data_IF_742366161986
#
_entry.id   IF_742366161986
#
_cell.length_a   1.000
_cell.length_b   1.000
_cell.length_c   1.000
_cell.angle_alpha   90.00
_cell.angle_beta   90.00
_cell.angle_gamma   90.00
#
_symmetry.space_group_name_H-M   'P 1'
#
loop_
_entity.id
_entity.type
_entity.pdbx_description
1 polymer ?
#
# COMPACT_ATOMS: atom_id res chain seq x y z
N UNK A 1 -1.29 45.45 10.30
CA UNK A 1 -0.02 44.88 9.51
C UNK A 1 0.63 43.81 9.99
N UNK A 2 -0.20 42.25 9.65
CA UNK A 2 -0.19 41.11 9.79
C UNK A 2 1.59 40.58 9.55
N UNK A 3 2.28 40.28 10.26
CA UNK A 3 3.64 39.85 10.48
C UNK A 3 3.77 38.63 10.06
N UNK A 4 4.29 38.72 8.78
CA UNK A 4 5.35 37.53 7.92
C UNK A 4 6.14 37.33 8.18
N UNK A 5 6.57 36.21 9.16
CA UNK A 5 7.90 36.26 10.24
C UNK A 5 8.01 35.19 10.75
N UNK A 6 7.74 33.77 9.93
CA UNK A 6 8.38 32.09 10.62
C UNK A 6 9.37 32.18 8.87
N UNK A 7 10.40 31.90 8.96
CA UNK A 7 11.13 31.48 8.26
C UNK A 7 11.31 30.19 7.94
N UNK A 8 10.38 29.16 7.38
CA UNK A 8 10.00 27.88 7.28
C UNK A 8 11.21 27.30 6.56
N UNK A 9 11.84 26.30 6.56
CA UNK A 9 13.22 25.95 6.34
C UNK A 9 12.58 25.27 5.08
N UNK A 10 13.67 25.10 3.72
CA UNK A 10 13.03 25.09 2.92
C UNK A 10 12.19 23.26 2.29
N UNK A 11 13.40 22.41 3.17
CA UNK A 11 12.69 20.94 3.21
C UNK A 11 11.57 20.78 3.62
N UNK A 12 10.89 21.68 5.34
CA UNK A 12 10.25 21.50 5.82
C UNK A 12 8.53 21.87 5.07
N UNK A 13 8.66 22.81 3.91
CA UNK A 13 7.83 23.29 3.73
C UNK A 13 7.66 22.20 1.96
N UNK A 14 8.62 21.17 1.67
CA UNK A 14 8.34 20.46 0.80
C UNK A 14 7.68 19.19 1.30
N UNK A 15 7.90 19.27 2.90
CA UNK A 15 7.19 17.86 3.28
C UNK A 15 6.24 18.39 3.40
N UNK A 16 5.35 19.81 3.87
CA UNK A 16 4.06 20.04 3.57
C UNK A 16 3.23 19.63 2.72
N UNK A 17 3.92 20.37 1.67
CA UNK A 17 3.18 20.21 0.33
C UNK A 17 3.29 19.14 -0.43
N UNK A 18 4.18 17.99 0.39
CA UNK A 18 3.79 16.76 -0.24
C UNK A 18 2.42 16.32 0.64
N UNK A 19 2.91 16.40 1.82
CA UNK A 19 1.19 15.87 2.89
C UNK A 19 -0.19 16.76 2.22
N UNK A 20 -0.56 17.69 1.69
CA UNK A 20 -0.86 18.68 1.54
C UNK A 20 -1.66 17.76 0.13
N UNK A 21 -0.78 17.24 -0.59
CA UNK A 21 -0.50 16.66 -2.23
C UNK A 21 -1.70 15.23 -2.26
N UNK A 22 -0.75 14.12 -1.44
CA UNK A 22 -1.65 13.29 -0.52
C UNK A 22 -2.92 13.01 -0.21
N UNK A 23 -3.40 14.06 0.50
CA UNK A 23 -5.03 14.45 0.91
C UNK A 23 -5.37 15.26 -0.46
N UNK A 24 -5.20 15.96 -1.36
CA UNK A 24 -6.03 16.80 -1.55
C UNK A 24 -6.13 16.23 -3.21
N UNK A 25 -4.83 15.96 -3.71
CA UNK A 25 -4.42 15.42 -5.55
C UNK A 25 -4.20 16.59 -5.74
N UNK A 26 -4.73 17.51 -5.56
CA UNK A 26 -4.13 19.01 -6.51
C UNK A 26 -4.29 20.16 -5.61
N UNK A 27 -2.97 20.80 -5.54
CA UNK A 27 -3.06 22.42 -5.03
C UNK A 27 -2.85 23.09 -5.81
N UNK A 28 -3.21 24.54 -5.76
CA UNK A 28 -2.89 25.48 -6.38
C UNK A 28 -1.49 26.62 -5.81
N UNK A 29 -0.90 27.42 -6.39
CA UNK A 29 0.45 28.38 -5.79
C UNK A 29 -0.53 28.83 -4.66
N UNK A 30 -1.30 29.66 -4.75
CA UNK A 30 -1.79 30.28 -4.17
C UNK A 30 -2.46 30.03 -2.99
N UNK A 31 -3.34 28.48 -3.40
CA UNK A 31 -3.62 27.93 -2.06
C UNK A 31 -2.68 27.52 -1.17
N UNK A 32 -1.37 26.82 -1.66
CA UNK A 32 -0.30 26.24 -1.05
C UNK A 32 0.22 27.80 -0.06
N UNK A 33 0.37 28.41 -0.83
CA UNK A 33 0.66 30.09 -0.45
C UNK A 33 0.05 30.57 1.16
N UNK A 34 -1.22 30.45 0.92
CA UNK A 34 -1.92 31.03 2.16
C UNK A 34 -1.67 29.86 3.23
N UNK A 35 -1.53 28.54 3.08
CA UNK A 35 -2.01 27.67 4.03
C UNK A 35 -0.57 26.87 4.96
N UNK A 36 0.79 27.58 3.85
CA UNK A 36 2.12 27.48 4.29
C UNK A 36 2.39 28.90 4.83
N UNK A 37 1.69 30.11 5.04
CA UNK A 37 1.66 31.32 5.32
C UNK A 37 3.42 31.49 4.60
N UNK A 38 3.60 31.50 3.18
CA UNK A 38 4.83 31.93 2.54
C UNK A 38 4.41 32.16 1.10
N UNK A 39 5.27 33.18 0.75
CA UNK A 39 5.07 33.67 -0.52
C UNK A 39 4.97 32.73 -1.50
N UNK A 40 3.96 33.54 -3.07
CA UNK A 40 3.98 32.23 -4.23
C UNK A 40 5.22 32.56 -4.71
N UNK A 41 6.34 33.56 -4.78
CA UNK A 41 7.73 33.02 -5.20
C UNK A 41 8.29 32.07 -4.20
N UNK A 42 8.15 32.11 -3.51
CA UNK A 42 8.77 30.57 -2.72
C UNK A 42 8.27 29.53 -2.53
N UNK A 43 7.20 28.85 -3.03
CA UNK A 43 6.37 28.07 -3.31
C UNK A 43 6.58 27.50 -4.46
N UNK A 44 6.58 28.49 -5.70
CA UNK A 44 7.02 28.25 -7.12
C UNK A 44 8.61 27.65 -7.25
N UNK A 45 9.19 28.56 -6.09
CA UNK A 45 10.79 27.80 -6.48
C UNK A 45 11.24 26.25 -5.71
N UNK A 46 10.26 26.42 -4.58
CA UNK A 46 10.38 24.63 -4.16
C UNK A 46 9.36 23.61 -5.18
N UNK A 47 8.41 24.11 -6.03
CA UNK A 47 7.85 22.85 -6.39
C UNK A 47 8.69 22.90 -7.82
N UNK A 48 9.52 24.05 -7.99
CA UNK A 48 10.71 23.18 -9.18
C UNK A 48 11.69 22.26 -9.14
N UNK A 49 12.11 22.63 -7.61
CA UNK A 49 13.10 21.43 -6.98
C UNK A 49 12.18 20.31 -6.90
N UNK A 50 11.29 20.55 -6.66
CA UNK A 50 10.51 19.03 -5.57
C UNK A 50 9.81 18.43 -7.73
N UNK A 51 9.69 18.83 -8.63
CA UNK A 51 9.44 18.51 -9.83
C UNK A 51 10.93 18.16 -10.40
N UNK A 52 12.28 18.66 -10.41
CA UNK A 52 12.95 18.40 -10.23
C UNK A 52 13.82 16.97 -9.56
N UNK A 53 13.02 16.95 -8.53
CA UNK A 53 13.98 15.71 -7.69
C UNK A 53 12.59 14.63 -8.13
N UNK A 54 11.12 15.02 -8.65
CA UNK A 54 10.33 14.19 -9.78
C UNK A 54 9.28 13.65 -8.57
N UNK A 55 9.52 13.88 -7.39
CA UNK A 55 8.30 14.19 -6.79
C UNK A 55 6.78 14.96 -6.95
N UNK A 56 7.03 15.92 -8.08
CA UNK A 56 5.45 16.33 -7.97
C UNK A 56 5.27 16.96 -9.85
N UNK A 57 4.30 17.38 -10.50
CA UNK A 57 4.12 17.31 -11.72
C UNK A 57 3.48 18.85 -11.82
N UNK A 58 3.53 19.65 -12.17
CA UNK A 58 2.80 20.75 -12.84
C UNK A 58 1.68 20.55 -13.58
N UNK A 59 0.52 20.76 -13.05
CA UNK A 59 -1.00 20.77 -13.72
C UNK A 59 -1.54 22.40 -14.21
N UNK A 60 -2.27 22.46 -15.27
CA UNK A 60 -2.30 23.93 -15.13
C UNK A 60 -3.18 24.02 -14.24
N UNK A 61 -2.32 25.53 -13.88
CA UNK A 61 -2.69 26.70 -12.42
C UNK A 61 -2.28 26.13 -11.08
N UNK A 62 -1.57 24.68 -11.20
CA UNK A 62 -1.42 24.42 -9.84
C UNK A 62 0.02 23.69 -10.01
N UNK A 63 -0.32 21.95 -8.44
CA UNK A 63 0.53 21.02 -8.86
C UNK A 63 0.05 19.74 -7.99
N UNK A 64 0.05 18.40 -8.62
CA UNK A 64 0.21 17.39 -8.25
C UNK A 64 1.35 16.43 -7.99
N UNK A 65 1.01 14.92 -7.26
CA UNK A 65 1.85 14.36 -7.03
C UNK A 65 2.43 13.81 -8.66
N UNK A 66 3.86 13.75 -8.56
CA UNK A 66 4.17 12.81 -9.91
C UNK A 66 3.52 11.32 -9.72
N UNK A 67 3.57 10.78 -10.20
CA UNK A 67 2.74 9.30 -10.54
C UNK A 67 4.13 8.31 -9.63
N UNK A 68 5.28 8.27 -9.48
CA UNK A 68 6.23 8.23 -8.46
C UNK A 68 6.43 8.04 -7.48
N UNK A 69 5.72 9.63 -7.01
CA UNK A 69 4.98 9.76 -5.58
C UNK A 69 3.51 8.98 -5.13
N UNK A 70 2.65 9.15 -5.80
CA UNK A 70 2.01 8.35 -5.66
C UNK A 70 1.69 7.27 -5.35
N UNK A 71 3.28 6.44 -5.43
CA UNK A 71 3.45 5.03 -5.60
C UNK A 71 3.74 4.73 -3.97
N UNK A 72 4.44 6.07 -3.36
CA UNK A 72 4.68 6.01 -2.00
C UNK A 72 3.69 7.16 -0.81
N UNK A 73 2.70 6.79 -1.51
CA UNK A 73 1.57 7.15 -0.61
C UNK A 73 1.17 6.34 0.42
N UNK A 74 0.95 7.35 1.92
CA UNK A 74 0.64 6.45 2.95
C UNK A 74 -0.51 5.31 2.83
N UNK A 75 -0.60 4.26 3.64
CA UNK A 75 -1.60 3.38 3.47
C UNK A 75 -2.96 4.24 3.71
N UNK A 76 -3.16 4.96 4.64
CA UNK A 76 -4.37 5.75 4.54
C UNK A 76 -4.94 6.32 3.07
N UNK A 77 -4.16 6.84 2.94
CA UNK A 77 -4.34 7.62 1.36
C UNK A 77 -4.66 6.19 0.33
N UNK A 78 -3.92 5.48 0.33
CA UNK A 78 -3.97 3.66 -0.91
C UNK A 78 -4.96 3.31 0.00
N UNK A 79 -5.57 3.18 0.97
CA UNK A 79 -6.55 1.61 1.17
C UNK A 79 -8.07 2.85 0.20
N UNK A 80 -8.14 4.53 0.16
CA UNK A 80 -9.20 4.94 -0.55
C UNK A 80 -9.31 4.88 -1.99
N UNK A 81 -7.91 5.13 -2.49
CA UNK A 81 -7.33 5.10 -3.83
C UNK A 81 -8.04 3.45 -4.50
N UNK A 82 -8.45 3.28 -5.62
CA UNK A 82 -9.19 2.46 -6.53
C UNK A 82 -10.00 1.51 -5.63
N UNK A 83 -11.10 2.28 -4.74
CA UNK A 83 -11.63 1.41 -3.58
C UNK A 83 -12.63 0.27 -4.29
N UNK A 84 -13.16 0.92 -5.02
CA UNK A 84 -13.96 -0.47 -5.92
C UNK A 84 -13.63 -1.43 -6.26
N UNK A 85 -12.09 -0.92 -7.31
CA UNK A 85 -11.88 -2.17 -7.50
C UNK A 85 -11.09 -2.85 -6.56
N UNK A 86 -10.23 -2.57 -5.52
CA UNK A 86 -10.22 -3.25 -4.63
C UNK A 86 -10.86 -4.23 -3.73
N UNK A 87 -12.21 -3.63 -3.67
CA UNK A 87 -13.57 -4.37 -3.22
C UNK A 87 -13.87 -5.53 -4.15
N UNK A 88 -13.96 -5.46 -5.47
CA UNK A 88 -14.47 -6.15 -6.21
C UNK A 88 -13.38 -7.35 -5.98
N UNK A 89 -12.26 -7.13 -6.40
CA UNK A 89 -10.92 -8.36 -6.73
C UNK A 89 -10.63 -8.62 -4.85
N UNK A 90 -11.14 -8.26 -4.28
CA UNK A 90 -11.63 -8.91 -3.11
C UNK A 90 -12.66 -10.10 -2.37
N UNK A 91 -13.41 -9.12 -3.01
CA UNK A 91 -14.70 -9.95 -3.22
C UNK A 91 -14.92 -11.08 -3.83
N UNK A 92 -13.98 -11.41 -5.03
CA UNK A 92 -13.68 -12.13 -6.25
C UNK A 92 -12.55 -13.78 -5.00
N UNK A 93 -11.62 -12.78 -4.61
CA UNK A 93 -11.03 -13.49 -4.03
C UNK A 93 -11.21 -14.13 -3.01
N UNK A 94 -12.38 -13.88 -2.16
CA UNK A 94 -13.35 -14.50 -0.42
C UNK A 94 -13.89 -15.87 -1.26
N UNK A 95 -14.32 -15.84 -2.15
CA UNK A 95 -14.99 -17.22 -2.97
C UNK A 95 -13.53 -18.33 -2.77
N UNK A 96 -12.69 -17.93 -2.39
CA UNK A 96 -11.73 -19.31 -2.01
C UNK A 96 -11.69 -19.97 -0.80
N UNK A 97 -12.12 -19.05 0.38
CA UNK A 97 -11.96 -19.22 1.86
C UNK A 97 -13.42 -20.61 1.70
N UNK A 98 -12.82 -21.21 3.03
CA UNK A 98 -13.74 -22.05 3.98
C UNK A 98 -13.32 -22.16 5.74
N UNK A 99 -14.61 -22.63 5.94
CA UNK A 99 -14.25 -23.44 7.13
C UNK A 99 -12.99 -24.34 7.60
N UNK A 100 -12.22 -23.92 8.77
CA UNK A 100 -11.24 -25.13 9.04
C UNK A 100 -9.83 -24.19 8.12
N UNK A 101 -9.94 -23.23 7.59
CA UNK A 101 -8.81 -22.74 6.96
C UNK A 101 -7.67 -21.96 7.78
N UNK A 102 -6.30 -21.94 7.48
CA UNK A 102 -5.46 -21.13 7.81
C UNK A 102 -5.49 -20.05 7.08
N UNK A 103 -5.37 -18.84 6.74
CA UNK A 103 -4.75 -18.08 6.11
C UNK A 103 -3.86 -16.47 6.61
N UNK A 104 -2.87 -16.24 5.57
CA UNK A 104 -2.08 -15.77 5.52
C UNK A 104 -2.55 -14.26 4.60
N UNK A 105 -2.98 -12.92 5.26
CA UNK A 105 -3.17 -11.77 5.20
C UNK A 105 -2.30 -10.83 4.69
N UNK A 106 -1.61 -10.73 3.92
CA UNK A 106 -0.44 -9.64 3.85
C UNK A 106 -1.22 -8.01 4.27
N UNK A 107 -0.05 -7.72 4.67
CA UNK A 107 -0.25 -5.68 4.84
C UNK A 107 -0.72 -4.88 3.83
N UNK A 108 -1.19 -5.52 2.51
CA UNK A 108 -1.63 -4.64 1.60
C UNK A 108 -3.38 -4.08 1.94
N UNK A 109 -3.25 -2.93 1.04
CA UNK A 109 -4.69 -1.61 1.45
C UNK A 109 -5.45 -2.70 0.28
N UNK A 110 -5.12 -3.67 -0.52
CA UNK A 110 -6.12 -4.14 -1.45
C UNK A 110 -6.40 -5.65 -0.24
N UNK A 111 -5.62 -6.34 0.37
CA UNK A 111 -6.09 -7.45 1.35
C UNK A 111 -6.89 -7.08 2.45
N UNK A 112 -6.57 -5.72 2.98
CA UNK A 112 -7.24 -5.12 4.10
C UNK A 112 -8.98 -5.16 3.66
N UNK A 113 -9.19 -5.22 2.35
CA UNK A 113 -10.65 -5.18 2.18
C UNK A 113 -11.51 -6.79 2.23
N UNK A 114 -10.35 -7.39 2.09
CA UNK A 114 -10.84 -9.27 2.54
C UNK A 114 -11.40 -9.41 4.19
N UNK A 115 -11.42 -8.53 4.64
CA UNK A 115 -11.86 -8.39 6.46
C UNK A 115 -13.27 -9.02 6.43
N UNK A 116 -14.01 -7.68 5.63
CA UNK A 116 -15.46 -7.93 5.68
C UNK A 116 -15.88 -9.09 4.99
N UNK A 117 -15.02 -10.12 4.24
CA UNK A 117 -15.58 -11.35 3.70
C UNK A 117 -15.14 -12.20 4.45
N UNK A 118 -14.04 -12.49 4.94
CA UNK A 118 -13.40 -13.70 6.20
C UNK A 118 -14.11 -13.36 7.44
N UNK A 119 -15.04 -12.20 7.99
CA UNK A 119 -15.65 -12.10 9.03
C UNK A 119 -16.72 -12.83 9.15
N UNK A 120 -17.25 -13.34 7.63
CA UNK A 120 -18.46 -13.88 7.26
C UNK A 120 -18.52 -15.69 7.50
N UNK A 121 -16.92 -16.00 7.70
CA UNK A 121 -16.93 -17.30 7.85
C UNK A 121 -16.76 -17.76 9.19
N UNK A 122 -17.24 -18.85 9.67
CA UNK A 122 -17.32 -19.36 10.49
C UNK A 122 -15.94 -20.28 10.63
N UNK A 123 -15.10 -20.42 11.75
CA UNK A 123 -13.86 -21.38 11.98
C UNK A 123 -12.70 -20.92 10.85
N UNK A 124 -12.46 -19.72 11.56
CA UNK A 124 -10.88 -19.17 10.16
C UNK A 124 -9.77 -18.83 10.93
N UNK A 125 -8.99 -19.18 10.64
CA UNK A 125 -7.21 -18.76 11.50
C UNK A 125 -6.87 -17.92 10.72
N UNK A 126 -6.52 -16.30 11.17
CA UNK A 126 -6.34 -15.62 10.18
C UNK A 126 -4.95 -14.85 10.96
N UNK A 127 -3.58 -15.35 10.27
CA UNK A 127 -2.08 -14.55 10.53
C UNK A 127 -1.79 -13.49 9.78
N UNK A 128 -1.67 -12.62 10.30
CA UNK A 128 -1.44 -11.28 9.53
C UNK A 128 -0.07 -9.85 10.51
N UNK A 129 0.77 -9.17 9.49
CA UNK A 129 1.68 -8.53 10.07
C UNK A 129 0.95 -7.01 10.19
N UNK A 130 -0.15 -7.00 9.76
CA UNK A 130 -1.02 -5.42 9.50
C UNK A 130 -1.95 -5.19 11.25
N UNK A 131 -1.24 -4.38 11.77
CA UNK A 131 -2.14 -4.31 13.17
C UNK A 131 -3.50 -3.40 12.99
N UNK A 132 -4.03 -2.83 12.23
CA UNK A 132 -5.20 -2.67 12.01
C UNK A 132 -5.74 -3.36 11.14
N UNK A 133 -5.40 -4.08 10.14
CA UNK A 133 -6.23 -5.06 9.97
C UNK A 133 -6.53 -6.26 11.11
N UNK A 134 -5.29 -6.56 11.83
CA UNK A 134 -5.51 -7.20 12.77
C UNK A 134 -6.75 -7.52 13.70
N UNK A 135 -6.61 -5.67 14.52
CA UNK A 135 -7.45 -4.94 15.48
C UNK A 135 -9.31 -5.10 14.60
N UNK A 136 -9.05 -5.02 13.02
CA UNK A 136 -10.58 -5.54 12.54
C UNK A 136 -11.02 -6.39 12.71
N UNK A 137 -10.08 -7.61 12.87
CA UNK A 137 -10.24 -8.84 12.60
C UNK A 137 -11.11 -9.54 13.51
N UNK A 138 -10.06 -9.15 14.65
CA UNK A 138 -10.27 -9.18 16.10
C UNK A 138 -11.98 -8.66 16.49
N UNK A 139 -12.41 -7.57 16.39
CA UNK A 139 -13.10 -7.15 16.40
C UNK A 139 -14.41 -7.10 15.73
N UNK A 140 -14.09 -8.11 14.49
CA UNK A 140 -14.80 -8.99 13.89
C UNK A 140 -15.19 -10.60 14.38
N UNK A 141 -14.72 -10.69 15.69
CA UNK A 141 -14.82 -12.09 16.34
C UNK A 141 -13.98 -13.38 15.51
N UNK A 142 -12.55 -13.02 14.33
CA UNK A 142 -12.19 -13.74 13.73
C UNK A 142 -10.93 -14.24 15.17
N UNK A 143 -10.83 -15.78 14.52
CA UNK A 143 -9.51 -16.27 15.48
C UNK A 143 -8.23 -15.34 14.33
N UNK A 144 -7.23 -14.76 15.39
CA UNK A 144 -6.39 -13.57 14.53
C UNK A 144 -5.22 -13.81 15.39
N UNK A 145 -3.85 -14.09 14.58
CA UNK A 145 -2.62 -14.35 15.08
C UNK A 145 -2.19 -12.66 14.61
N UNK A 146 -1.50 -11.84 15.34
CA UNK A 146 -0.99 -10.70 14.83
C UNK A 146 1.02 -11.62 15.03
N UNK A 147 1.18 -10.70 14.15
CA UNK A 147 2.67 -11.56 13.42
C UNK A 147 3.60 -10.43 14.08
N UNK A 148 4.49 -10.28 14.76
CA UNK A 148 5.38 -9.78 15.52
C UNK A 148 6.37 -9.06 14.23
N UNK A 149 7.31 -8.16 15.43
CA UNK A 149 8.65 -8.04 14.84
C UNK A 149 8.87 -6.25 15.01
N UNK A 150 9.66 -5.79 14.24
CA UNK A 150 9.49 -4.26 14.52
C UNK A 150 8.40 -3.65 13.56
N UNK A 151 7.81 -2.81 14.39
CA UNK A 151 6.87 -1.97 13.59
C UNK A 151 6.71 -0.46 13.33
N UNK A 152 6.75 -0.75 12.06
CA UNK A 152 6.84 0.26 10.91
C UNK A 152 5.86 0.98 10.81
N UNK A 153 5.90 2.80 11.47
CA UNK A 153 5.56 3.98 12.28
C UNK A 153 4.10 4.22 11.30
N UNK A 154 4.87 5.22 9.94
CA UNK A 154 3.91 5.30 9.27
C UNK A 154 3.15 3.74 8.76
N UNK A 155 3.50 3.13 8.30
CA UNK A 155 2.59 1.79 7.78
C UNK A 155 1.66 0.80 8.80
N UNK A 156 2.15 0.60 9.84
CA UNK A 156 0.77 0.46 11.39
C UNK A 156 1.23 -1.77 10.56
N UNK A 157 2.40 -1.41 10.21
CA UNK A 157 2.78 -3.56 9.96
C UNK A 157 4.08 -3.50 10.78
N UNK A 158 4.43 -4.92 10.67
CA UNK A 158 5.52 -5.48 11.43
C UNK A 158 5.98 -5.91 10.13
N UNK A 159 7.45 -5.94 10.65
CA UNK A 159 9.14 -6.32 9.60
C UNK A 159 9.99 -6.93 10.32
N UNK A 160 10.94 -7.50 9.84
CA UNK A 160 12.33 -7.76 10.03
C UNK A 160 11.96 -9.94 10.43
N UNK A 161 13.40 -9.40 11.12
CA UNK A 161 13.81 -10.99 11.89
C UNK A 161 12.88 -11.91 12.35
N UNK A 162 12.50 -11.13 12.91
CA UNK A 162 11.45 -11.75 14.62
C UNK A 162 10.40 -12.00 13.28
N UNK A 163 9.46 -11.05 12.99
CA UNK A 163 8.15 -11.75 11.91
C UNK A 163 8.60 -12.47 10.83
N UNK A 164 9.50 -12.30 10.14
CA UNK A 164 10.02 -13.85 9.53
C UNK A 164 10.41 -14.74 10.08
N UNK A 165 11.17 -14.95 10.82
CA UNK A 165 10.96 -16.00 12.34
C UNK A 165 9.79 -16.67 12.54
N UNK A 166 8.66 -16.14 13.32
CA UNK A 166 7.73 -16.55 13.16
C UNK A 166 6.60 -16.87 11.85
N UNK A 167 6.72 -16.55 11.39
CA UNK A 167 5.98 -16.85 9.74
C UNK A 167 7.12 -17.98 9.24
N UNK A 168 8.45 -18.41 9.41
CA UNK A 168 8.71 -19.54 9.06
C UNK A 168 7.93 -21.18 9.68
N UNK A 169 7.62 -20.58 11.20
CA UNK A 169 7.36 -21.71 11.90
C UNK A 169 5.93 -21.90 11.57
N UNK A 170 4.94 -21.26 10.49
CA UNK A 170 3.92 -21.24 10.31
C UNK A 170 3.62 -22.54 9.11
N UNK A 171 2.38 -23.14 9.02
CA UNK A 171 1.85 -23.71 7.67
C UNK A 171 0.21 -23.13 7.57
N UNK A 172 0.41 -21.85 5.97
CA UNK A 172 -1.01 -21.61 5.74
C UNK A 172 -1.42 -22.69 4.65
N UNK A 173 -2.69 -22.75 4.91
CA UNK A 173 -3.42 -23.36 3.76
C UNK A 173 -3.58 -22.24 2.52
N UNK A 174 -3.26 -20.76 2.58
CA UNK A 174 -3.88 -19.84 1.67
C UNK A 174 -3.29 -18.22 1.98
N UNK A 175 -2.62 -18.11 1.18
CA UNK A 175 -1.68 -16.75 1.08
C UNK A 175 -2.34 -15.53 0.24
N UNK A 176 -2.85 -14.50 1.10
CA UNK A 176 -3.69 -13.39 -0.13
C UNK A 176 -2.58 -12.23 0.10
N UNK A 177 -2.19 -11.82 -1.03
CA UNK A 177 -1.33 -10.89 -0.71
C UNK A 177 -1.51 -9.62 -2.74
N UNK A 178 -0.88 -8.75 -1.97
CA UNK A 178 -0.75 -7.66 -3.24
C UNK A 178 0.73 -6.66 -3.21
N UNK A 179 1.13 -6.35 -4.91
CA UNK A 179 2.25 -5.37 -4.26
C UNK A 179 1.72 -3.86 -4.80
N UNK A 180 3.34 -3.31 -5.37
CA UNK A 180 2.65 -2.08 -6.11
C UNK A 180 2.71 -1.86 -7.51
N UNK A 181 3.31 -2.99 -7.93
CA UNK A 181 3.42 -3.05 -9.23
C UNK A 181 3.74 -4.32 -10.09
N UNK A 182 3.28 -4.74 -11.00
CA UNK A 182 2.99 -6.00 -12.01
C UNK A 182 3.74 -5.67 -13.15
N UNK A 183 4.97 -6.33 -14.01
CA UNK A 183 5.23 -5.73 -15.18
C UNK A 183 4.42 -6.80 -16.47
N UNK A 184 4.58 -6.20 -17.56
CA UNK A 184 3.93 -7.08 -18.40
C UNK A 184 4.81 -8.99 -18.88
N UNK A 185 5.63 -8.34 -18.24
CA UNK A 185 6.45 -10.12 -18.25
C UNK A 185 6.01 -10.88 -17.03
N UNK A 186 5.16 -10.38 -16.36
CA UNK A 186 4.71 -11.11 -14.88
C UNK A 186 5.68 -10.84 -13.77
N UNK A 187 6.26 -10.10 -14.14
CA UNK A 187 7.31 -9.97 -12.63
C UNK A 187 6.71 -8.74 -11.74
N UNK A 188 6.24 -9.80 -10.53
CA UNK A 188 5.61 -8.52 -9.31
C UNK A 188 6.32 -7.92 -8.40
N UNK A 189 6.50 -6.56 -8.39
CA UNK A 189 7.40 -5.94 -7.74
C UNK A 189 6.67 -5.02 -6.21
N UNK A 190 7.92 -4.73 -5.62
CA UNK A 190 7.18 -3.94 -4.66
C UNK A 190 8.21 -2.68 -4.35
N UNK A 191 8.07 -1.45 -3.34
CA UNK A 191 9.03 -0.58 -3.27
C UNK A 191 9.87 -0.45 -1.45
N UNK A 192 9.34 -1.62 -0.59
CA UNK A 192 10.21 -2.07 0.35
C UNK A 192 10.40 -3.38 0.04
N UNK A 193 11.61 -3.26 0.31
CA UNK A 193 12.89 -4.45 0.73
C UNK A 193 11.92 -5.37 1.65
N UNK A 194 11.71 -4.79 3.19
CA UNK A 194 11.43 -5.47 4.39
C UNK A 194 10.29 -5.98 4.20
N UNK A 195 8.93 -5.76 3.53
CA UNK A 195 7.65 -6.12 3.59
C UNK A 195 7.89 -6.97 2.15
N UNK A 196 8.66 -7.05 1.09
CA UNK A 196 8.70 -7.56 0.22
C UNK A 196 9.34 -8.78 0.86
N UNK A 197 10.18 -8.73 2.05
CA UNK A 197 10.79 -10.14 2.74
C UNK A 197 9.52 -10.99 3.67
N UNK A 198 8.89 -9.86 4.28
CA UNK A 198 7.74 -10.40 4.57
C UNK A 198 6.73 -11.65 4.28
N UNK A 199 6.49 -10.62 2.78
CA UNK A 199 5.41 -11.39 1.97
C UNK A 199 6.29 -12.32 0.88
N UNK A 200 7.79 -12.70 0.92
CA UNK A 200 8.84 -13.98 1.02
C UNK A 200 8.13 -15.21 1.72
N UNK A 201 8.69 -14.88 2.94
CA UNK A 201 8.55 -15.30 4.30
C UNK A 201 7.20 -16.38 4.01
N UNK A 202 5.75 -15.16 3.73
CA UNK A 202 4.34 -15.86 3.83
C UNK A 202 4.42 -16.80 2.96
N UNK A 203 4.66 -16.23 1.26
CA UNK A 203 4.83 -16.98 0.37
C UNK A 203 5.37 -18.72 -0.01
N UNK A 204 6.16 -18.42 0.98
CA UNK A 204 7.17 -19.67 0.96
C UNK A 204 6.72 -20.84 1.72
N UNK A 205 5.55 -20.22 2.75
CA UNK A 205 4.93 -21.30 4.16
C UNK A 205 3.43 -21.38 3.70
N UNK A 206 3.37 -21.40 2.49
CA UNK A 206 1.53 -21.27 2.37
C UNK A 206 1.50 -22.54 1.36
N UNK A 207 0.42 -23.44 1.27
CA UNK A 207 0.32 -24.35 0.21
C UNK A 207 -0.29 -23.56 -1.21
N UNK A 208 -1.07 -22.30 -1.10
CA UNK A 208 -1.67 -21.46 -2.23
C UNK A 208 -1.61 -19.91 -2.22
N UNK A 209 -0.68 -19.64 -3.37
CA UNK A 209 -0.60 -18.10 -4.02
C UNK A 209 -1.51 -17.42 -3.94
N UNK A 210 -2.30 -16.14 -3.94
CA UNK A 210 -3.20 -15.94 -4.33
C UNK A 210 -2.88 -14.20 -4.27
N UNK A 211 -2.32 -13.71 -5.92
CA UNK A 211 -2.49 -12.24 -5.76
C UNK A 211 -4.08 -11.64 -6.27
N UNK A 212 -3.85 -10.02 -5.33
CA UNK A 212 -4.65 -9.59 -6.17
C UNK A 212 -4.12 -8.27 -6.24
N UNK A 213 -4.56 -7.67 -7.21
CA UNK A 213 -4.01 -6.61 -7.89
C UNK A 213 -5.07 -5.80 -9.07
N UNK A 214 -5.11 -4.57 -8.30
CA UNK A 214 -6.19 -3.06 -8.95
C UNK A 214 -5.13 -2.98 -10.13
N UNK A 215 -5.96 -2.43 -11.43
CA UNK A 215 -5.16 -1.96 -12.71
C UNK A 215 -4.57 -0.78 -12.96
N UNK A 216 -4.41 -0.10 -11.94
CA UNK A 216 -3.82 1.41 -11.15
C UNK A 216 -2.07 0.62 -11.05
N UNK A 217 -1.66 -0.60 -11.07
CA UNK A 217 -0.35 -1.49 -10.93
C UNK A 217 0.02 -2.06 -12.08
N UNK A 218 -0.69 -2.14 -12.99
CA UNK A 218 -0.58 -3.06 -14.20
C UNK A 218 0.62 -2.22 -15.16
N UNK A 219 1.38 -3.24 -15.81
CA UNK A 219 2.54 -2.50 -16.78
C UNK A 219 3.51 -1.63 -16.48
N UNK A 220 3.92 -1.71 -14.73
CA UNK A 220 5.00 -0.69 -14.35
C UNK A 220 5.42 -1.97 -13.34
N UNK A 221 7.32 -1.35 -12.74
CA UNK A 221 7.88 -2.30 -12.05
C UNK A 221 8.38 -1.22 -10.78
N UNK A 222 8.64 -1.86 -9.73
CA UNK A 222 9.42 -1.09 -8.31
C UNK A 222 10.73 -1.67 -8.39
N UNK A 223 11.50 -1.42 -7.31
CA UNK A 223 12.89 -1.59 -6.86
C UNK A 223 13.17 -3.23 -6.40
N UNK A 224 12.36 -3.36 -5.89
CA UNK A 224 12.47 -4.90 -5.48
C UNK A 224 11.51 -6.34 -5.63
N UNK A 225 11.76 -7.35 -5.92
CA UNK A 225 11.60 -8.09 -6.99
C UNK A 225 10.85 -8.83 -5.48
N UNK A 226 9.43 -9.31 -5.56
CA UNK A 226 8.90 -10.62 -5.33
C UNK A 226 9.14 -11.48 -5.76
N UNK A 227 7.89 -11.93 -6.78
CA UNK A 227 8.00 -13.00 -7.35
C UNK A 227 7.34 -12.80 -8.59
N UNK A 228 7.66 -14.15 -9.45
CA UNK A 228 6.97 -13.86 -11.19
C UNK A 228 5.19 -14.50 -10.51
N UNK A 229 4.49 -13.97 -11.74
CA UNK A 229 3.36 -14.22 -11.51
C UNK A 229 2.84 -15.66 -11.74
N UNK A 230 3.79 -16.74 -12.64
CA UNK A 230 3.61 -17.91 -12.78
C UNK A 230 4.19 -18.76 -11.40
N UNK A 231 4.67 -17.91 -10.70
CA UNK A 231 4.96 -18.67 -9.22
C UNK A 231 3.52 -18.86 -8.38
N UNK A 232 2.69 -18.07 -8.77
CA UNK A 232 1.34 -17.80 -8.05
C UNK A 232 0.31 -18.83 -8.57
N UNK A 233 -0.79 -19.31 -7.81
CA UNK A 233 -1.67 -20.46 -8.08
C UNK A 233 -3.00 -19.78 -8.48
N UNK A 234 -3.27 -18.47 -7.98
CA UNK A 234 -4.33 -17.69 -8.38
C UNK A 234 -3.90 -16.36 -8.22
N UNK A 235 -4.66 -15.48 -9.26
CA UNK A 235 -4.65 -13.93 -9.48
C UNK A 235 -5.91 -13.27 -9.66
N UNK A 236 -6.18 -12.47 -9.14
CA UNK A 236 -7.64 -11.45 -8.82
C UNK A 236 -7.53 -10.21 -9.68
N UNK A 237 -7.70 -9.59 -10.70
CA UNK A 237 -7.96 -8.42 -11.40
C UNK A 237 -9.26 -7.66 -11.48
N UNK A 238 -9.28 -6.40 -11.09
CA UNK A 238 -10.41 -5.82 -11.65
C UNK A 238 -10.37 -5.85 -13.35
N UNK A 239 -9.88 -5.59 -13.66
CA UNK A 239 -9.81 -5.98 -15.30
C UNK A 239 -9.27 -6.29 -15.99
N UNK A 240 -8.78 -7.11 -17.58
CA UNK A 240 -7.71 -8.31 -17.61
C UNK A 240 -6.62 -6.83 -18.05
N UNK A 241 -5.56 -8.35 -18.30
CA UNK A 241 -4.10 -7.85 -18.26
C UNK A 241 -3.49 -8.97 -19.25
N UNK A 242 -3.02 -8.42 -20.00
CA UNK A 242 -2.15 -9.90 -21.35
C UNK A 242 -0.81 -9.26 -20.52
N UNK A 243 -0.41 -10.70 -20.14
CA UNK A 243 1.01 -11.09 -19.13
C UNK A 243 1.41 -11.91 -20.84
N UNK A 244 2.94 -11.56 -21.00
CA UNK A 244 3.60 -11.93 -22.42
C UNK A 244 4.55 -13.43 -21.32
#
# INVERSE_FOLDING_TARGET
MSNFGGNMKTNEREQKILEILRERQFASVSFLATNLYTSPSSIRRSLTRMQNAGLVRRNYGGVILSDNEKKTATPDVRIEQQKSQKKAVAQKAAALLRPGMTVFLDSSTTCAYMVEHIAQISDITVFTNNLRTAAKLVESSVDTYCIGGHCEKNAALTVGRYAEGMIRELCADIFFFSSQAISKSGVITDCSAEETAIRKAMFENAKKRVFLCDSSKFDHTSVHRLCNIKDVDEYFFDKDFEIN
#
